data_IF_341207771635
#
_entry.id   IF_341207771635
#
_cell.length_a   1.000
_cell.length_b   1.000
_cell.length_c   1.000
_cell.angle_alpha   90.00
_cell.angle_beta   90.00
_cell.angle_gamma   90.00
#
_symmetry.space_group_name_H-M   'P 1'
#
loop_
_entity.id
_entity.type
_entity.pdbx_description
1 polymer ?
#
# COMPACT_ATOMS: atom_id res chain seq x y z
N UNK A 1 12.10 49.04 -7.77
CA UNK A 1 11.48 47.98 -6.19
C UNK A 1 11.35 46.90 -6.90
N UNK A 2 12.54 46.31 -6.61
CA UNK A 2 12.24 44.63 -7.18
C UNK A 2 12.48 43.86 -5.77
N UNK A 3 11.54 43.68 -5.05
CA UNK A 3 11.48 42.34 -3.52
C UNK A 3 12.41 41.42 -3.83
N UNK A 4 12.83 41.29 -2.17
CA UNK A 4 14.13 40.25 -1.86
C UNK A 4 13.73 38.88 -2.33
N UNK A 5 14.14 38.36 -3.29
CA UNK A 5 14.27 37.00 -3.64
C UNK A 5 15.00 36.52 -2.28
N UNK A 6 14.39 35.92 -0.93
CA UNK A 6 14.68 35.65 -0.19
C UNK A 6 15.00 33.98 -0.69
N UNK A 7 16.21 34.26 -0.94
CA UNK A 7 16.92 32.66 -1.10
C UNK A 7 17.43 32.03 0.26
N UNK A 8 15.89 31.38 0.56
CA UNK A 8 15.97 30.19 1.79
C UNK A 8 15.72 28.89 0.57
N UNK A 9 16.55 28.50 0.07
CA UNK A 9 16.96 27.38 -0.61
C UNK A 9 16.75 25.84 0.33
N UNK A 10 15.98 25.84 0.83
CA UNK A 10 15.85 24.22 1.75
C UNK A 10 14.40 23.90 0.62
N UNK A 11 15.01 22.73 0.33
CA UNK A 11 13.88 21.45 -0.60
C UNK A 11 12.32 21.49 -0.47
N UNK A 12 11.55 22.10 -0.72
CA UNK A 12 9.91 21.36 -0.40
C UNK A 12 10.09 19.93 -0.17
N UNK A 13 8.94 19.92 1.10
CA UNK A 13 8.55 18.83 1.22
C UNK A 13 6.73 19.09 1.23
N UNK A 14 6.10 17.90 1.28
CA UNK A 14 4.93 17.67 0.87
C UNK A 14 4.14 16.91 2.35
N UNK A 15 3.43 17.03 2.75
CA UNK A 15 2.64 16.33 4.03
C UNK A 15 1.65 14.99 3.42
N UNK A 16 1.87 14.29 3.98
CA UNK A 16 0.98 13.08 3.62
C UNK A 16 -0.42 13.32 2.81
N UNK A 17 -1.04 14.86 3.59
CA UNK A 17 -2.22 15.02 2.94
C UNK A 17 -2.29 15.53 1.93
N UNK A 18 -1.12 16.13 1.15
CA UNK A 18 -0.70 16.69 0.13
C UNK A 18 -0.81 15.71 -0.87
N UNK A 19 -0.19 15.09 -0.53
CA UNK A 19 0.49 13.50 -1.36
C UNK A 19 -0.86 12.67 -1.70
N UNK A 20 -2.12 12.81 -0.75
CA UNK A 20 -3.44 11.78 -0.69
C UNK A 20 -3.99 12.60 -1.77
N UNK A 21 -4.12 13.95 -1.58
CA UNK A 21 -5.37 14.76 -2.70
C UNK A 21 -4.42 14.49 -4.22
N UNK A 22 -2.97 14.20 -4.18
CA UNK A 22 -2.34 14.16 -5.51
C UNK A 22 -2.66 13.17 -6.24
N UNK A 23 -2.55 11.53 -5.71
CA UNK A 23 -2.89 10.49 -5.88
C UNK A 23 -4.50 9.82 -5.66
N UNK A 24 -5.53 11.60 -5.61
CA UNK A 24 -7.00 10.38 -5.07
C UNK A 24 -7.01 9.57 -4.58
N UNK A 25 -6.46 9.96 -2.93
CA UNK A 25 -6.29 8.59 -2.09
C UNK A 25 -7.19 9.28 -0.60
N UNK A 26 -7.05 7.76 0.20
CA UNK A 26 -6.28 8.93 1.70
C UNK A 26 -5.55 9.08 2.18
N UNK A 27 -5.74 9.89 3.36
CA UNK A 27 -4.47 10.51 3.96
C UNK A 27 -3.75 9.30 4.71
N UNK A 28 -4.91 8.43 5.50
CA UNK A 28 -4.23 7.63 6.28
C UNK A 28 -3.83 6.52 5.41
N UNK A 29 -4.05 6.02 4.09
CA UNK A 29 -3.50 5.11 3.20
C UNK A 29 -2.02 5.45 2.52
N UNK A 30 -1.73 6.94 2.55
CA UNK A 30 -0.20 7.17 2.39
C UNK A 30 0.56 7.05 3.89
N UNK A 31 0.16 7.60 4.98
CA UNK A 31 0.52 7.02 6.17
C UNK A 31 0.87 5.93 6.34
N UNK A 32 -0.28 4.98 5.90
CA UNK A 32 0.18 2.93 6.50
C UNK A 32 1.34 2.86 5.68
N UNK A 33 1.27 3.31 4.26
CA UNK A 33 2.19 2.79 3.08
C UNK A 33 3.39 2.96 3.93
N UNK A 34 3.35 4.18 4.40
CA UNK A 34 4.84 4.85 4.85
C UNK A 34 5.03 3.96 6.15
N UNK A 35 4.24 3.86 6.63
CA UNK A 35 4.68 2.65 8.31
C UNK A 35 4.69 1.58 7.83
N UNK A 36 4.44 0.56 6.65
CA UNK A 36 4.79 -0.31 6.29
C UNK A 36 6.14 -0.69 5.59
N UNK A 37 6.54 0.57 5.53
CA UNK A 37 7.76 1.01 4.54
C UNK A 37 7.75 0.68 2.64
N UNK A 38 6.31 0.56 2.43
CA UNK A 38 6.48 -0.02 0.84
C UNK A 38 6.76 1.69 0.13
N UNK A 39 6.51 2.78 0.44
CA UNK A 39 6.76 4.39 0.00
C UNK A 39 8.11 5.00 0.26
N UNK A 40 9.04 5.89 -0.59
CA UNK A 40 9.60 6.52 -0.27
C UNK A 40 9.02 7.86 0.64
N UNK A 41 9.63 8.00 2.22
CA UNK A 41 9.28 8.67 2.51
C UNK A 41 10.42 9.17 3.42
N UNK A 42 10.36 10.97 4.33
CA UNK A 42 11.31 11.13 4.94
C UNK A 42 10.22 11.62 6.56
N UNK A 43 11.21 10.65 7.26
CA UNK A 43 10.73 11.19 8.90
C UNK A 43 11.20 12.21 9.38
N UNK A 44 10.13 12.97 9.83
CA UNK A 44 10.16 14.49 10.34
C UNK A 44 9.53 14.16 11.89
N UNK A 45 9.82 14.63 12.82
CA UNK A 45 9.42 14.39 14.63
C UNK A 45 8.29 14.93 14.33
N UNK A 46 7.39 15.75 13.22
CA UNK A 46 6.44 15.87 13.16
C UNK A 46 5.37 14.89 12.21
N UNK A 47 6.04 13.83 11.75
CA UNK A 47 5.60 12.61 11.16
C UNK A 47 6.36 12.44 9.91
N UNK A 48 5.36 11.68 9.12
CA UNK A 48 5.65 11.61 7.33
C UNK A 48 5.55 13.01 6.36
N UNK A 49 6.79 12.78 5.77
CA UNK A 49 6.83 13.68 5.08
C UNK A 49 7.61 13.70 3.44
N UNK A 50 7.36 14.09 2.64
CA UNK A 50 7.60 13.53 1.08
C UNK A 50 7.97 14.70 0.59
N UNK A 51 9.47 14.70 0.03
CA UNK A 51 10.16 15.16 -1.90
C UNK A 51 9.22 15.04 -2.46
N UNK A 52 9.31 16.13 -3.72
CA UNK A 52 9.14 15.71 -5.17
C UNK A 52 9.43 14.34 -6.17
N UNK A 53 10.47 14.29 -5.59
CA UNK A 53 11.56 12.94 -5.83
C UNK A 53 10.49 11.15 -5.29
N UNK A 54 10.19 11.66 -3.84
CA UNK A 54 9.32 10.91 -3.44
C UNK A 54 8.03 10.44 -3.91
N UNK A 55 7.51 11.39 -4.45
CA UNK A 55 6.34 11.21 -5.28
C UNK A 55 6.31 11.15 -6.54
N UNK A 56 6.95 11.45 -6.86
CA UNK A 56 7.29 10.38 -8.69
C UNK A 56 8.10 9.11 -8.69
N UNK A 57 8.38 8.61 -7.56
CA UNK A 57 8.49 7.18 -7.23
C UNK A 57 7.75 6.47 -6.34
N UNK A 58 6.46 7.06 -5.83
CA UNK A 58 5.50 6.66 -5.63
C UNK A 58 4.33 6.26 -7.14
N UNK A 59 4.25 7.25 -7.98
CA UNK A 59 3.87 7.34 -8.84
C UNK A 59 4.31 5.74 -10.01
N UNK A 60 5.64 5.63 -9.99
CA UNK A 60 5.92 5.13 -10.45
C UNK A 60 5.62 3.01 -9.50
N UNK A 61 5.70 3.01 -8.54
CA UNK A 61 5.72 2.18 -7.67
C UNK A 61 3.97 1.78 -7.86
N UNK A 62 3.01 2.60 -7.96
CA UNK A 62 1.74 2.41 -8.33
C UNK A 62 1.38 2.33 -9.91
N UNK A 63 2.42 2.72 -10.97
CA UNK A 63 1.62 2.65 -12.16
C UNK A 63 2.19 0.94 -12.76
N UNK A 64 0.52 0.58 -12.72
CA UNK A 64 0.43 -0.38 -13.92
C UNK A 64 0.26 -0.26 -15.41
N UNK A 65 1.71 -0.97 -15.39
CA UNK A 65 1.50 -0.91 -17.49
C UNK A 65 0.93 -1.39 -17.73
N UNK A 66 0.05 -1.07 -19.23
CA UNK A 66 -0.66 -2.51 -19.98
C UNK A 66 0.65 -3.21 -20.86
N UNK A 67 0.61 -4.33 -20.04
CA UNK A 67 1.83 -5.08 -20.81
C UNK A 67 1.42 -5.58 -22.08
N UNK A 68 2.34 -5.21 -23.00
CA UNK A 68 2.13 -5.56 -24.91
C UNK A 68 1.85 -6.62 -24.77
N UNK A 69 1.63 -7.54 -24.48
CA UNK A 69 2.03 -9.39 -24.79
C UNK A 69 0.11 -9.16 -24.89
N UNK A 70 -0.80 -8.30 -24.21
CA UNK A 70 -2.21 -8.61 -24.29
C UNK A 70 -3.05 -7.51 -24.87
N UNK A 71 -2.41 -7.23 -26.35
CA UNK A 71 -3.47 -6.69 -27.16
C UNK A 71 -4.45 -8.37 -27.13
N UNK A 72 -5.28 -7.63 -27.66
CA UNK A 72 -7.06 -8.76 -27.24
C UNK A 72 -6.70 -9.87 -27.59
N UNK A 73 -6.58 -10.83 -27.40
CA UNK A 73 -6.94 -12.26 -27.71
C UNK A 73 -7.19 -13.01 -26.09
N UNK A 74 -8.09 -12.81 -25.27
CA UNK A 74 -8.79 -13.58 -24.48
C UNK A 74 -7.96 -13.71 -22.68
N UNK A 75 -8.61 -13.09 -21.82
CA UNK A 75 -8.39 -14.11 -20.65
C UNK A 75 -7.40 -14.00 -19.61
N UNK A 76 -7.16 -13.95 -18.31
CA UNK A 76 -8.10 -13.22 -17.34
C UNK A 76 -7.79 -12.43 -16.32
N UNK A 77 -7.78 -11.09 -15.68
CA UNK A 77 -7.52 -10.47 -13.93
C UNK A 77 -6.95 -11.77 -13.76
N UNK A 78 -5.44 -10.76 -13.59
CA UNK A 78 -4.15 -11.44 -12.47
C UNK A 78 -4.44 -10.13 -11.13
N UNK A 79 -5.51 -11.03 -10.47
CA UNK A 79 -5.68 -10.98 -9.13
C UNK A 79 -4.13 -11.16 -8.47
N UNK A 80 -3.57 -9.75 -7.82
CA UNK A 80 -2.50 -9.81 -7.00
C UNK A 80 -2.22 -11.23 -6.22
N UNK A 81 -1.51 -11.89 -6.60
CA UNK A 81 -1.34 -13.34 -5.92
C UNK A 81 -0.29 -13.06 -4.66
N UNK A 82 -1.50 -12.97 -3.45
CA UNK A 82 -0.57 -12.67 -1.85
C UNK A 82 0.39 -13.84 -2.06
N UNK A 83 1.34 -14.02 -1.79
CA UNK A 83 2.78 -14.83 -1.51
C UNK A 83 2.34 -15.37 -0.36
N UNK A 84 1.78 -16.67 -0.27
CA UNK A 84 1.29 -17.57 1.21
C UNK A 84 3.35 -18.06 1.12
N UNK A 85 3.74 -17.08 2.52
CA UNK A 85 4.77 -18.08 2.93
C UNK A 85 4.56 -19.08 3.98
N UNK A 86 4.35 -20.35 3.54
CA UNK A 86 4.15 -21.55 4.82
C UNK A 86 4.81 -21.56 5.97
N UNK A 87 4.37 -20.97 6.70
CA UNK A 87 4.65 -21.35 8.18
C UNK A 87 4.70 -22.73 8.34
N UNK A 88 5.12 -23.37 8.48
CA UNK A 88 5.91 -24.89 8.93
C UNK A 88 5.28 -25.34 10.44
N UNK A 89 4.28 -25.02 10.30
CA UNK A 89 3.30 -25.56 11.84
C UNK A 89 2.42 -26.89 11.16
N UNK A 90 2.82 -27.59 12.20
CA UNK A 90 2.12 -29.02 11.92
C UNK A 90 0.35 -28.50 12.31
N UNK A 91 -0.43 -28.61 11.54
CA UNK A 91 -1.29 -28.26 11.11
C UNK A 91 -2.63 -29.57 11.84
N UNK A 92 -3.03 -28.57 13.31
CA UNK A 92 -4.20 -29.38 14.15
C UNK A 92 -5.32 -29.45 13.18
N UNK A 93 -5.36 -31.48 13.25
CA UNK A 93 -6.43 -31.96 12.47
C UNK A 93 -8.00 -31.93 13.48
N UNK A 94 -8.76 -30.75 12.50
CA UNK A 94 -9.74 -30.46 13.13
C UNK A 94 -10.81 -31.63 13.05
N UNK A 95 -11.22 -32.70 14.46
CA UNK A 95 -12.35 -33.09 14.08
C UNK A 95 -13.51 -33.41 14.20
N UNK A 96 -14.57 -33.41 13.34
CA UNK A 96 -16.01 -32.50 13.80
C UNK A 96 -16.81 -33.66 14.96
N UNK A 97 -17.41 -32.80 15.59
CA UNK A 97 -18.26 -33.34 16.91
C UNK A 97 -19.26 -33.88 16.92
N UNK A 98 -19.86 -34.86 17.32
CA UNK A 98 -21.32 -35.73 17.30
C UNK A 98 -21.93 -34.54 17.76
N UNK A 99 -23.38 -34.27 16.53
CA UNK A 99 -24.67 -33.37 17.12
C UNK A 99 -25.15 -33.74 18.09
N UNK A 100 -25.34 -33.06 19.11
CA UNK A 100 -26.19 -33.16 20.28
C UNK A 100 -27.78 -33.84 20.32
N UNK A 101 -28.40 -33.64 19.22
CA UNK A 101 -29.86 -34.45 19.01
C UNK A 101 -29.55 -35.86 18.95
N UNK A 102 -27.80 -36.81 18.45
CA UNK A 102 -28.14 -37.59 18.17
C UNK A 102 -27.63 -38.53 19.48
N UNK A 103 -27.71 -37.73 21.03
CA UNK A 103 -27.31 -38.73 22.14
C UNK A 103 -28.29 -39.00 23.06
N UNK A 104 -29.35 -38.38 22.55
CA UNK A 104 -30.88 -38.78 23.50
C UNK A 104 -31.89 -39.70 22.78
N UNK A 105 -31.45 -40.65 21.53
CA UNK A 105 -32.53 -40.90 20.82
C UNK A 105 -32.07 -42.44 21.59
N UNK A 106 -32.79 -43.27 22.32
CA UNK A 106 -32.61 -44.50 22.89
C UNK A 106 -34.37 -45.17 22.63
#
# INVERSE_FOLDING_TARGET
MNSGETNSALPKSYSAAEVAEALDCSEWWVKEQARRRRIPFLRSGSGYRFTRSHVEEIFQILEERPNPVNMPGISATSTRRRTFVPFDVPAVQLKARRPRRARNAI
#
